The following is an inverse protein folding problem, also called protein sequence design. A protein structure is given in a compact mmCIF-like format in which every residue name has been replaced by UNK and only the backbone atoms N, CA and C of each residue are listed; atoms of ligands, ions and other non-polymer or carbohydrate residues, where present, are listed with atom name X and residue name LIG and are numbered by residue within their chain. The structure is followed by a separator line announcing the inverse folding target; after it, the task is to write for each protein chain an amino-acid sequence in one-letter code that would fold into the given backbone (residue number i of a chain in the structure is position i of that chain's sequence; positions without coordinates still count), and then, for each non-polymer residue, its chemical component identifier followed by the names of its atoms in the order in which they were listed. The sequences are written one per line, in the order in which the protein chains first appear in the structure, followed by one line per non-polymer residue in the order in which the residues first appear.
data_IF_068162628929
#
_entry.id   IF_068162628929
#
_cell.length_a   1.000
_cell.length_b   1.000
_cell.length_c   1.000
_cell.angle_alpha   90.00
_cell.angle_beta   90.00
_cell.angle_gamma   90.00
#
_symmetry.space_group_name_H-M   'P 1'
#
loop_
_entity.id
_entity.type
_entity.pdbx_description
1 polymer ?
#
# COMPACT_ATOMS: atom_id res chain seq x y z
N UNK A 1 -0.51 -7.54 -27.39
CA UNK A 1 -1.37 -7.21 -26.57
C UNK A 1 -1.59 -6.88 -24.54
N UNK A 2 -0.62 -5.97 -24.41
CA UNK A 2 -0.16 -5.80 -23.25
C UNK A 2 -1.15 -6.83 -22.05
N UNK A 3 -0.26 -7.22 -21.32
CA UNK A 3 -0.83 -8.25 -20.46
C UNK A 3 -2.07 -7.44 -19.67
N UNK A 4 -3.55 -7.89 -19.23
CA UNK A 4 -4.55 -7.25 -18.25
C UNK A 4 -3.82 -6.86 -17.26
N UNK A 5 -4.04 -5.86 -16.71
CA UNK A 5 -3.21 -5.55 -15.43
C UNK A 5 -3.96 -5.99 -14.09
N UNK A 6 -3.01 -6.73 -13.53
CA UNK A 6 -3.50 -7.61 -12.55
C UNK A 6 -4.44 -6.66 -11.15
N UNK A 7 -5.31 -6.99 -11.27
CA UNK A 7 -6.10 -6.27 -9.86
C UNK A 7 -5.32 -6.77 -8.70
N UNK A 8 -5.89 -6.12 -7.61
CA UNK A 8 -5.26 -6.83 -6.34
C UNK A 8 -6.33 -7.62 -5.98
N UNK A 9 -7.56 -7.66 -6.48
CA UNK A 9 -8.28 -9.00 -5.91
C UNK A 9 -7.44 -10.20 -6.95
N UNK A 10 -6.96 -10.18 -8.07
CA UNK A 10 -6.25 -11.35 -8.19
C UNK A 10 -4.91 -11.75 -7.59
N UNK A 11 -4.16 -11.01 -6.98
CA UNK A 11 -3.37 -10.74 -5.93
C UNK A 11 -3.67 -11.73 -4.82
N UNK A 12 -4.95 -11.08 -4.15
CA UNK A 12 -5.49 -12.01 -3.20
C UNK A 12 -6.14 -13.50 -3.26
N UNK A 13 -6.57 -13.63 -5.08
CA UNK A 13 -7.45 -14.51 -5.16
C UNK A 13 -6.44 -15.82 -5.46
N UNK A 14 -5.07 -15.45 -5.57
CA UNK A 14 -4.61 -16.62 -6.09
C UNK A 14 -3.10 -17.51 -5.38
N UNK A 15 -2.72 -16.97 -4.49
CA UNK A 15 -2.16 -17.38 -3.49
C UNK A 15 -2.24 -17.88 -1.69
N UNK A 16 -2.23 -18.98 -1.36
CA UNK A 16 -2.38 -19.26 -0.13
C UNK A 16 -1.53 -18.80 0.59
N UNK A 17 -1.83 -17.44 1.45
CA UNK A 17 -0.92 -16.79 2.24
C UNK A 17 -1.23 -15.63 2.34
N UNK A 18 -0.99 -14.70 1.79
CA UNK A 18 -1.95 -12.94 1.58
C UNK A 18 -3.03 -12.98 2.10
N UNK A 19 -3.93 -13.22 2.98
CA UNK A 19 -5.94 -12.79 3.55
C UNK A 19 -5.44 -11.17 3.97
N UNK A 20 -5.80 -10.28 2.72
CA UNK A 20 -6.09 -8.99 3.25
C UNK A 20 -6.62 -8.54 4.08
N UNK A 21 -6.42 -7.96 5.03
CA UNK A 21 -7.49 -7.34 6.08
C UNK A 21 -8.81 -7.04 5.53
N UNK A 22 -9.96 -7.15 5.83
CA UNK A 22 -11.26 -7.11 5.70
C UNK A 22 -11.78 -5.44 5.81
N UNK A 23 -10.86 -4.69 6.24
CA UNK A 23 -11.09 -3.04 6.54
C UNK A 23 -9.91 -2.41 5.50
N UNK A 24 -8.98 -3.48 4.44
CA UNK A 24 -8.50 -2.67 3.06
C UNK A 24 -9.03 -2.28 2.18
N UNK A 25 -9.17 -0.97 2.03
CA UNK A 25 -9.93 -0.29 0.56
C UNK A 25 -8.92 -0.68 -0.39
N UNK A 26 -9.89 -0.93 -1.52
CA UNK A 26 -9.20 -1.03 -3.24
C UNK A 26 -8.88 0.26 -3.58
N UNK A 27 -8.10 0.74 -4.12
CA UNK A 27 -7.14 1.62 -4.74
C UNK A 27 -6.99 1.38 -6.32
N UNK A 28 -7.68 2.47 -7.23
CA UNK A 28 -7.00 2.00 -8.55
C UNK A 28 -6.09 2.56 -8.71
N UNK A 29 -4.70 1.72 -8.67
CA UNK A 29 -3.12 2.01 -9.23
C UNK A 29 -3.04 2.30 -10.45
N UNK A 30 -3.83 2.29 -11.40
CA UNK A 30 -3.51 2.72 -12.52
C UNK A 30 -3.63 3.96 -12.70
N UNK A 31 -5.33 4.70 -12.10
CA UNK A 31 -5.25 5.95 -11.76
C UNK A 31 -4.36 6.84 -10.99
N UNK A 32 -3.92 6.20 -9.90
CA UNK A 32 -2.68 6.47 -9.05
C UNK A 32 -1.50 6.92 -10.37
N UNK A 33 -1.10 5.72 -10.70
CA UNK A 33 -0.29 5.98 -11.52
C UNK A 33 -0.29 7.19 -12.74
N UNK A 34 -1.42 6.87 -13.25
CA UNK A 34 -1.56 8.18 -14.36
C UNK A 34 -1.17 9.24 -14.14
N UNK A 35 -2.28 9.46 -12.75
CA UNK A 35 -1.68 10.95 -11.75
C UNK A 35 -0.37 11.41 -11.92
N UNK A 36 0.19 10.42 -11.21
CA UNK A 36 1.58 10.34 -10.65
C UNK A 36 2.63 10.66 -12.10
N UNK A 37 2.32 10.02 -13.37
CA UNK A 37 3.07 10.53 -14.55
C UNK A 37 2.11 11.70 -15.16
N UNK A 38 1.44 12.55 -14.94
CA UNK A 38 0.95 13.65 -15.19
C UNK A 38 1.31 14.67 -14.65
N UNK A 39 1.86 14.61 -13.19
CA UNK A 39 2.63 15.61 -12.12
C UNK A 39 3.80 15.57 -12.58
N UNK A 40 4.70 14.72 -13.27
CA UNK A 40 5.98 14.55 -12.75
C UNK A 40 6.95 15.32 -14.21
N UNK A 41 5.77 15.33 -15.26
CA UNK A 41 6.34 16.18 -16.47
C UNK A 41 7.72 16.04 -17.06
N UNK A 42 8.40 15.01 -16.94
CA UNK A 42 9.50 13.94 -17.83
C UNK A 42 9.35 14.46 -18.97
N UNK A 43 10.64 14.88 -19.49
CA UNK A 43 10.95 15.17 -20.95
C UNK A 43 11.34 13.74 -21.60
N UNK A 44 11.86 12.68 -20.59
CA UNK A 44 12.46 11.19 -20.89
C UNK A 44 11.44 10.16 -20.69
N UNK A 45 10.69 9.44 -21.80
CA UNK A 45 10.18 8.45 -21.96
C UNK A 45 11.11 7.06 -20.50
N UNK A 46 11.93 7.20 -20.83
CA UNK A 46 12.54 6.13 -19.67
C UNK A 46 12.63 6.76 -18.37
N UNK A 47 12.55 7.76 -18.24
CA UNK A 47 12.53 8.52 -16.59
C UNK A 47 11.74 8.41 -16.15
N UNK A 48 10.25 8.66 -17.00
CA UNK A 48 9.04 8.39 -16.51
C UNK A 48 8.53 6.89 -15.97
N UNK A 49 9.15 6.03 -17.30
CA UNK A 49 8.58 4.55 -16.85
C UNK A 49 9.93 3.73 -15.86
N UNK A 50 10.68 4.22 -15.38
CA UNK A 50 11.95 4.45 -14.33
C UNK A 50 11.10 4.34 -12.52
N UNK A 51 10.40 5.65 -12.73
CA UNK A 51 10.10 6.29 -11.70
C UNK A 51 8.28 5.45 -11.71
N UNK A 52 7.52 5.30 -12.57
CA UNK A 52 6.23 4.61 -12.53
C UNK A 52 6.35 3.13 -11.90
N UNK A 53 7.66 2.56 -12.84
CA UNK A 53 8.00 0.84 -12.00
C UNK A 53 8.13 1.32 -10.47
N UNK A 54 9.08 2.18 -10.45
CA UNK A 54 9.33 2.63 -8.35
C UNK A 54 8.35 2.85 -7.62
N UNK A 55 7.42 3.56 -8.18
CA UNK A 55 6.19 3.63 -7.38
C UNK A 55 4.95 2.71 -7.41
N UNK A 56 5.24 1.98 -8.39
CA UNK A 56 4.51 0.63 -8.37
C UNK A 56 4.79 -0.48 -7.74
N UNK A 57 6.19 -0.39 -7.15
CA UNK A 57 7.04 -1.44 -6.61
C UNK A 57 6.71 -0.86 -5.50
N UNK A 58 6.66 0.57 -5.17
CA UNK A 58 6.41 0.64 -3.32
C UNK A 58 4.79 0.39 -2.92
N UNK A 59 4.33 0.97 -3.66
CA UNK A 59 2.64 0.20 -3.54
C UNK A 59 2.21 -1.55 -3.26
N UNK A 60 3.30 -1.92 -4.17
CA UNK A 60 3.37 -3.56 -3.50
C UNK A 60 3.71 -4.02 -2.68
N UNK A 61 5.17 -3.10 -2.51
CA UNK A 61 5.96 -3.40 -0.39
C UNK A 61 4.71 -2.79 0.66
N UNK A 62 3.90 -1.79 0.46
CA UNK A 62 2.85 -1.62 1.23
C UNK A 62 1.41 -2.33 1.69
N UNK A 63 1.50 -2.96 0.21
CA UNK A 63 0.29 -4.10 0.72
C UNK A 63 0.55 -5.24 1.23
N UNK A 64 1.81 -5.64 1.11
CA UNK A 64 2.69 -7.21 1.97
C UNK A 64 2.95 -6.19 3.04
N UNK A 65 3.31 -4.95 3.59
CA UNK A 65 3.62 -4.49 5.24
C UNK A 65 2.45 -4.07 5.53
N UNK A 66 1.10 -3.90 5.31
CA UNK A 66 0.26 -3.67 5.35
C UNK A 66 -0.66 -5.04 5.67
N UNK A 67 -0.78 -5.83 5.50
CA UNK A 67 -1.32 -7.07 4.92
C UNK A 67 -0.67 -8.37 6.56
N UNK A 68 0.86 -8.15 6.86
CA UNK A 68 1.70 -8.74 7.44
C UNK A 68 1.48 -7.95 8.42
N UNK A 69 1.38 -6.48 9.04
CA UNK A 69 1.27 -5.62 10.17
C UNK A 69 0.14 -5.92 10.84
N UNK A 70 -1.15 -6.33 9.98
CA UNK A 70 -2.31 -6.76 10.60
C UNK A 70 -2.93 -8.44 10.97
N UNK A 71 -1.85 -9.26 10.65
CA UNK A 71 -2.23 -10.43 10.83
C UNK A 71 -2.31 -10.73 12.53
N UNK A 72 -2.96 -11.32 12.76
CA UNK A 72 -3.24 -11.76 14.17
C UNK A 72 -1.98 -13.04 14.43
N UNK A 73 -1.18 -13.61 13.37
CA UNK A 73 -0.42 -14.55 14.03
C UNK A 73 1.06 -13.78 13.76
N UNK A 74 1.13 -12.54 13.22
CA UNK A 74 2.34 -11.70 12.57
C UNK A 74 2.75 -13.03 11.52
N UNK A 75 3.45 -12.13 10.59
CA UNK A 75 4.41 -12.98 9.47
C UNK A 75 5.74 -12.89 10.37
N UNK A 76 5.93 -14.10 10.30
CA UNK A 76 7.06 -14.69 11.23
C UNK A 76 7.98 -13.61 10.94
N UNK A 77 8.91 -13.21 11.85
CA UNK A 77 10.28 -12.33 11.76
C UNK A 77 10.06 -11.49 11.19
N UNK A 78 9.75 -11.12 10.15
CA UNK A 78 10.51 -10.21 8.42
C UNK A 78 9.23 -9.26 8.32
N UNK A 79 8.43 -9.02 8.66
CA UNK A 79 7.19 -7.88 8.53
C UNK A 79 8.19 -6.39 9.14
N UNK A 80 8.25 -5.61 8.72
CA UNK A 80 8.81 -4.18 8.83
C UNK A 80 7.90 -3.52 9.91
N UNK A 81 6.90 -4.02 9.71
CA UNK A 81 5.73 -2.76 10.43
C UNK A 81 4.84 -3.54 11.43
N UNK A 82 4.61 -3.41 12.45
CA UNK A 82 3.77 -3.85 13.38
C UNK A 82 2.87 -3.02 14.10
N UNK A 83 1.57 -3.40 14.40
CA UNK A 83 0.38 -2.81 14.84
C UNK A 83 0.75 -2.56 16.18
N UNK A 84 0.71 -1.71 17.13
CA UNK A 84 0.65 -0.81 18.17
C UNK A 84 -0.37 -0.52 19.03
N UNK A 85 -1.38 0.51 17.66
CA UNK A 85 -2.43 1.00 18.67
C UNK A 85 -3.71 -0.54 18.28
N UNK A 86 -4.39 -0.84 19.01
CA UNK A 86 -5.49 -2.18 18.84
C UNK A 86 -6.64 -0.95 18.34
N UNK A 87 -6.41 0.20 18.79
CA UNK A 87 -8.04 1.03 18.31
C UNK A 87 -8.09 1.48 17.25
N UNK A 88 -9.78 0.79 17.01
CA UNK A 88 -10.44 0.51 15.05
C UNK A 88 -10.81 1.91 15.07
N UNK A 89 -11.37 2.71 15.99
CA UNK A 89 -11.33 4.04 15.82
C UNK A 89 -10.60 5.09 15.11
N UNK A 90 -9.11 4.76 15.47
CA UNK A 90 -7.83 5.64 15.32
C UNK A 90 -7.50 5.13 13.45
N UNK A 91 -7.86 3.84 13.37
CA UNK A 91 -7.96 3.04 11.93
C UNK A 91 -8.32 3.67 11.30
N UNK A 92 -10.09 3.72 11.34
CA UNK A 92 -10.90 4.15 10.88
C UNK A 92 -10.64 6.08 10.44
N UNK A 93 -10.32 6.31 11.81
CA UNK A 93 -9.76 7.99 10.87
C UNK A 93 -8.84 8.28 9.70
N UNK A 94 -7.79 6.94 10.00
CA UNK A 94 -6.26 7.43 9.06
C UNK A 94 -6.74 7.25 7.62
N UNK A 95 -7.69 5.93 7.82
CA UNK A 95 -8.66 5.76 6.45
C UNK A 95 -9.31 6.63 5.77
N UNK A 96 -10.18 6.96 6.69
CA UNK A 96 -11.01 8.65 5.99
C UNK A 96 -9.94 9.27 5.52
N UNK A 97 -9.15 9.71 6.01
CA UNK A 97 -7.99 11.02 5.87
C UNK A 97 -7.66 10.50 4.62
N UNK A 98 -6.78 9.17 4.16
CA UNK A 98 -6.43 8.89 3.59
C UNK A 98 -7.27 8.79 1.80
N UNK A 99 -8.57 8.54 2.32
CA UNK A 99 -9.45 8.28 1.26
C UNK A 99 -9.95 9.57 0.91
N UNK A 100 -9.60 10.97 1.63
CA UNK A 100 -10.00 12.47 1.33
C UNK A 100 -8.72 12.89 0.17
N UNK A 101 -7.91 12.04 0.28
CA UNK A 101 -6.77 12.43 -1.05
C UNK A 101 -7.12 12.56 -2.08
N UNK A 102 -6.56 13.56 -2.87
CA UNK A 102 -6.64 13.43 -4.84
C UNK A 102 -6.38 11.78 -5.40
N UNK A 103 -5.51 11.07 -4.90
CA UNK A 103 -4.61 10.02 -5.34
C UNK A 103 -4.54 9.50 -4.06
N UNK A 104 -5.38 8.78 -3.43
CA UNK A 104 -4.80 7.89 -2.67
C UNK A 104 -4.00 6.52 -2.66
N UNK A 105 -3.23 6.09 -1.81
CA UNK A 105 -2.47 5.17 -2.23
C UNK A 105 -2.16 4.16 -1.57
N UNK A 106 -1.63 2.98 -1.26
CA UNK A 106 -1.37 2.01 -0.33
C UNK A 106 0.08 2.59 0.21
N UNK A 107 1.32 2.84 -0.28
CA UNK A 107 2.50 3.57 0.47
C UNK A 107 1.81 4.63 1.70
N UNK A 108 1.19 5.72 0.79
CA UNK A 108 0.38 6.63 1.26
C UNK A 108 -0.11 6.34 2.60
N UNK A 109 -1.17 5.34 2.61
CA UNK A 109 -1.73 4.85 3.58
C UNK A 109 -0.73 4.29 4.63
N UNK A 110 0.14 3.56 3.99
CA UNK A 110 1.24 3.24 4.94
C UNK A 110 1.85 3.62 5.99
N UNK A 111 2.58 5.10 5.28
CA UNK A 111 2.89 6.42 6.24
C UNK A 111 2.27 6.71 6.99
N UNK A 112 0.71 7.28 6.79
CA UNK A 112 0.32 7.73 7.70
C UNK A 112 -0.11 7.17 8.83
N UNK A 113 -0.61 6.14 8.74
CA UNK A 113 -0.73 4.89 9.59
C UNK A 113 0.57 4.41 10.62
N UNK A 114 1.97 4.64 10.34
CA UNK A 114 3.21 5.15 11.21
C UNK A 114 2.77 6.04 11.51
N UNK A 115 2.99 7.36 11.15
CA UNK A 115 2.76 8.77 11.64
C UNK A 115 1.73 9.18 12.63
N UNK A 116 0.51 8.52 12.28
CA UNK A 116 -0.65 8.22 13.52
C UNK A 116 -0.39 7.35 14.44
N UNK A 117 1.07 6.54 15.11
CA UNK A 117 1.22 5.60 15.35
C UNK A 117 0.14 4.17 15.78
N UNK A 118 -0.85 4.30 14.14
CA UNK A 118 -1.39 2.49 14.44
C UNK A 118 -0.28 1.40 14.43
N UNK A 119 0.90 2.08 13.25
CA UNK A 119 1.89 0.76 12.94
C UNK A 119 2.86 1.52 13.56
N UNK A 120 4.22 0.68 14.17
CA UNK A 120 5.36 1.03 14.34
C UNK A 120 6.59 0.21 13.52
N UNK A 121 7.52 0.71 13.27
CA UNK A 121 8.70 -0.17 12.73
C UNK A 121 9.10 -1.16 13.55
N UNK A 122 9.33 -2.59 12.83
CA UNK A 122 10.25 -3.65 14.09
C UNK A 122 11.73 -3.47 14.07
N UNK A 123 11.91 -2.89 15.68
CA UNK A 123 13.20 -3.17 16.04
C UNK A 123 13.97 -4.23 15.01
N UNK A 124 15.10 -3.71 14.21
CA UNK A 124 15.64 -5.05 13.22
C UNK A 124 15.53 -5.38 11.84
N UNK A 125 14.08 -4.57 11.39
CA UNK A 125 14.24 -4.39 9.74
C UNK A 125 14.92 -3.14 9.17
#
# INVERSE_FOLDING_TARGET
MPPAPITLADLFQTGAGLIGPAWMPVYDLAAYLTAADQATGWSSDMMAARELDRLRLAEYQAIVDLCAAFQPAGFDGDSHYQRVDPSDARLTAVLADNAADPQPSYARLLSRLIESGVLARRAGA
#
